data_IF_238820558934
#
_entry.id   IF_238820558934
#
_cell.length_a   1.000
_cell.length_b   1.000
_cell.length_c   1.000
_cell.angle_alpha   90.00
_cell.angle_beta   90.00
_cell.angle_gamma   90.00
#
_symmetry.space_group_name_H-M   'P 1'
#
loop_
_entity.id
_entity.type
_entity.pdbx_description
1 polymer ?
#
# COMPACT_ATOMS: atom_id res chain seq x y z
N UNK A 1 18.87 -24.50 15.17
CA UNK A 1 19.21 -24.13 13.24
C UNK A 1 20.24 -23.26 13.29
N UNK A 2 21.46 -23.20 13.18
CA UNK A 2 22.38 -21.96 12.87
C UNK A 2 22.86 -21.71 11.48
N UNK A 3 21.85 -21.68 10.58
CA UNK A 3 21.62 -21.46 9.28
C UNK A 3 22.19 -20.24 9.00
N UNK A 4 21.01 -19.18 9.88
CA UNK A 4 20.89 -17.73 9.37
C UNK A 4 21.79 -17.19 10.38
N UNK A 5 22.92 -16.40 9.95
CA UNK A 5 23.01 -15.01 11.14
C UNK A 5 22.03 -13.73 10.83
N UNK A 6 21.56 -13.56 12.00
CA UNK A 6 20.38 -12.26 11.48
C UNK A 6 21.14 -10.85 11.38
N UNK A 7 22.57 -10.68 11.29
CA UNK A 7 23.01 -9.11 11.05
C UNK A 7 23.86 -9.46 10.55
N UNK A 8 24.25 -8.89 9.34
CA UNK A 8 25.51 -8.60 8.59
C UNK A 8 26.85 -8.35 9.48
N UNK A 9 27.31 -7.83 10.36
CA UNK A 9 28.17 -7.62 11.42
C UNK A 9 28.43 -8.56 12.56
N UNK A 10 27.47 -9.40 12.96
CA UNK A 10 28.01 -10.60 13.25
C UNK A 10 29.02 -12.03 12.76
N UNK A 11 28.71 -11.57 11.51
CA UNK A 11 30.04 -12.31 10.58
C UNK A 11 31.04 -11.39 9.84
N UNK A 12 30.91 -10.09 10.33
CA UNK A 12 32.07 -9.22 9.79
C UNK A 12 31.76 -7.95 8.83
N UNK A 13 30.66 -8.31 8.40
CA UNK A 13 30.42 -7.48 7.22
C UNK A 13 29.34 -6.21 7.46
N UNK A 14 29.21 -5.32 6.48
CA UNK A 14 28.63 -4.32 6.61
C UNK A 14 27.24 -4.46 6.11
N UNK A 15 26.09 -3.84 6.12
CA UNK A 15 24.73 -3.93 5.59
C UNK A 15 24.89 -4.28 4.14
N UNK A 16 25.85 -3.12 3.59
CA UNK A 16 26.01 -2.96 1.77
C UNK A 16 27.37 -4.09 1.28
N UNK A 17 27.50 -5.44 2.07
CA UNK A 17 28.59 -6.59 1.49
C UNK A 17 29.81 -6.07 1.38
N UNK A 18 30.42 -4.88 1.66
CA UNK A 18 32.09 -4.48 1.93
C UNK A 18 32.14 -5.40 2.97
N UNK A 19 33.73 -5.61 3.01
CA UNK A 19 34.26 -5.80 4.36
C UNK A 19 34.38 -4.99 5.36
N UNK A 20 34.06 -5.51 6.65
CA UNK A 20 34.14 -4.69 7.91
C UNK A 20 35.67 -3.73 8.07
N UNK A 21 36.13 -2.57 7.73
CA UNK A 21 37.26 -1.88 7.96
C UNK A 21 37.27 -1.69 8.97
N UNK A 22 38.32 -2.10 9.55
CA UNK A 22 38.60 -1.56 10.87
C UNK A 22 38.82 -0.06 11.17
N UNK A 23 38.63 1.02 11.17
CA UNK A 23 38.75 2.55 11.24
C UNK A 23 40.09 2.57 12.07
N UNK A 24 41.52 2.91 11.34
CA UNK A 24 42.57 3.04 11.76
C UNK A 24 42.75 4.47 12.60
N UNK A 25 42.30 4.55 13.53
CA UNK A 25 42.45 5.60 14.63
C UNK A 25 41.27 6.01 14.91
N UNK A 26 41.34 7.26 15.94
CA UNK A 26 40.08 7.58 16.88
C UNK A 26 38.71 7.97 16.36
N UNK A 27 38.26 7.34 15.89
CA UNK A 27 36.41 7.87 15.10
C UNK A 27 35.40 6.97 15.65
N UNK A 28 35.50 6.13 16.97
CA UNK A 28 34.60 5.97 17.47
C UNK A 28 33.29 6.62 18.02
N UNK A 29 33.51 8.11 17.94
CA UNK A 29 32.82 9.57 17.75
C UNK A 29 31.88 9.05 16.42
N UNK A 30 32.54 8.98 15.61
CA UNK A 30 31.76 9.37 14.34
C UNK A 30 30.59 7.78 14.06
N UNK A 31 30.96 6.95 14.66
CA UNK A 31 29.91 5.78 14.32
C UNK A 31 28.87 5.74 15.40
N UNK A 32 29.22 6.08 16.58
CA UNK A 32 28.44 6.44 17.60
C UNK A 32 27.36 7.50 17.55
N UNK A 33 28.07 8.63 16.76
CA UNK A 33 26.74 9.39 16.55
C UNK A 33 25.76 9.02 15.26
N UNK A 34 26.60 8.51 14.37
CA UNK A 34 25.46 8.23 12.94
C UNK A 34 24.30 6.70 13.31
N UNK A 35 25.26 5.87 14.80
CA UNK A 35 23.95 5.07 15.18
C UNK A 35 22.64 5.57 16.13
N UNK A 36 23.07 6.64 17.07
CA UNK A 36 22.56 7.65 18.00
C UNK A 36 21.48 8.17 17.19
N UNK A 37 22.32 8.99 15.53
CA UNK A 37 21.17 9.79 14.51
C UNK A 37 20.41 8.87 14.37
N UNK A 38 20.28 7.37 13.45
CA UNK A 38 19.31 6.68 13.45
C UNK A 38 18.56 6.19 14.52
N UNK A 39 18.80 6.03 15.89
CA UNK A 39 17.75 6.10 16.65
C UNK A 39 17.04 6.71 17.40
N UNK A 40 17.12 7.94 16.65
CA UNK A 40 17.07 9.31 17.13
C UNK A 40 15.25 9.52 16.35
N UNK A 41 15.22 8.45 15.37
CA UNK A 41 14.21 8.95 13.99
C UNK A 41 12.86 7.54 14.56
N UNK A 42 13.02 6.89 15.01
CA UNK A 42 12.20 5.48 15.41
C UNK A 42 11.23 5.59 15.73
N UNK A 43 9.96 5.69 15.58
CA UNK A 43 8.87 5.59 16.55
C UNK A 43 8.70 3.91 17.36
N UNK A 44 8.59 3.58 18.52
CA UNK A 44 7.57 2.82 19.12
C UNK A 44 6.48 2.26 18.49
N UNK A 45 5.82 1.35 18.36
CA UNK A 45 4.07 0.62 18.02
C UNK A 45 3.30 2.04 18.95
N UNK A 46 3.46 1.96 19.89
CA UNK A 46 2.78 3.07 20.64
C UNK A 46 2.34 4.51 20.30
N UNK A 47 3.75 4.98 20.06
CA UNK A 47 4.21 6.20 19.57
C UNK A 47 2.95 6.80 18.35
N UNK A 48 3.29 5.31 17.57
CA UNK A 48 3.02 5.77 16.15
C UNK A 48 1.54 5.47 15.90
N UNK A 49 0.74 4.70 16.91
CA UNK A 49 -0.46 4.28 16.96
C UNK A 49 -1.57 5.74 17.28
N UNK A 50 -0.43 6.75 18.16
CA UNK A 50 -0.78 8.25 18.64
C UNK A 50 -0.88 9.22 17.86
N UNK A 51 0.10 8.59 16.67
CA UNK A 51 0.09 9.83 15.17
C UNK A 51 -1.40 10.04 14.63
N UNK A 52 -1.58 10.72 14.11
CA UNK A 52 -2.68 11.23 12.66
C UNK A 52 -2.28 10.16 11.49
N UNK A 53 -0.73 10.57 11.22
CA UNK A 53 -0.58 10.29 9.99
C UNK A 53 -0.55 8.65 10.22
N UNK A 54 -0.71 7.54 10.95
CA UNK A 54 -0.76 6.36 11.28
C UNK A 54 -2.55 5.94 10.60
N UNK A 55 -3.51 6.40 11.29
CA UNK A 55 -4.86 6.40 11.32
C UNK A 55 -4.77 6.57 9.87
N UNK A 56 -4.18 8.05 9.10
CA UNK A 56 -4.85 8.29 7.67
C UNK A 56 -4.50 7.10 6.75
N UNK A 57 -2.64 6.59 7.25
CA UNK A 57 -2.32 5.63 6.27
C UNK A 57 -3.42 4.80 6.54
N UNK A 58 -2.99 3.70 7.44
CA UNK A 58 -4.05 2.72 7.85
C UNK A 58 -5.29 2.98 6.95
N UNK A 59 -5.99 3.59 7.79
CA UNK A 59 -7.50 3.91 6.85
C UNK A 59 -7.15 4.03 5.41
N UNK A 60 -6.98 4.38 4.68
CA UNK A 60 -6.84 5.21 3.45
C UNK A 60 -6.50 3.45 2.43
N UNK A 61 -5.22 3.06 3.44
CA UNK A 61 -4.85 1.69 2.53
C UNK A 61 -6.18 0.64 2.62
N UNK A 62 -7.11 0.87 3.91
CA UNK A 62 -7.99 -0.44 4.31
C UNK A 62 -9.05 0.44 3.22
N UNK A 63 -9.41 1.32 2.78
CA UNK A 63 -10.27 1.71 1.79
C UNK A 63 -9.57 1.52 0.40
N UNK A 64 -8.62 1.59 0.21
CA UNK A 64 -8.38 0.35 -1.23
C UNK A 64 -8.39 -1.04 -1.13
N UNK A 65 -8.50 -1.38 0.01
CA UNK A 65 -8.57 -3.16 0.09
C UNK A 65 -9.92 -3.49 0.02
N UNK A 66 -10.88 -2.26 0.63
CA UNK A 66 -12.06 -2.70 0.33
C UNK A 66 -12.15 -2.72 -1.22
N UNK A 67 -12.03 -2.01 -1.93
CA UNK A 67 -11.92 -1.91 -3.47
C UNK A 67 -11.66 -3.41 -4.21
N UNK A 68 -10.15 -3.37 -3.46
CA UNK A 68 -9.80 -4.61 -4.14
C UNK A 68 -10.29 -5.99 -3.81
N UNK A 69 -11.02 -6.33 -2.74
CA UNK A 69 -11.38 -7.27 -1.88
C UNK A 69 -12.50 -7.54 -2.69
N UNK A 70 -13.69 -6.81 -2.86
CA UNK A 70 -14.68 -6.49 -4.04
C UNK A 70 -14.31 -6.72 -5.51
N UNK A 71 -13.44 -5.98 -6.03
CA UNK A 71 -13.10 -6.94 -7.47
C UNK A 71 -12.93 -7.63 -7.39
N UNK A 72 -12.09 -8.62 -6.74
CA UNK A 72 -11.28 -9.77 -6.59
C UNK A 72 -12.32 -10.59 -6.33
N UNK A 73 -13.49 -10.59 -5.95
CA UNK A 73 -14.94 -11.63 -5.76
C UNK A 73 -15.52 -11.29 -7.04
N UNK A 74 -15.94 -10.39 -7.16
CA UNK A 74 -17.36 -9.64 -7.98
C UNK A 74 -17.32 -9.85 -9.01
N UNK A 75 -15.75 -9.59 -9.75
CA UNK A 75 -15.12 -8.83 -11.46
C UNK A 75 -16.24 -10.13 -12.32
N UNK A 76 -15.49 -11.07 -12.24
CA UNK A 76 -15.90 -12.24 -13.05
C UNK A 76 -17.55 -12.34 -13.28
N UNK A 77 -18.45 -12.44 -12.04
CA UNK A 77 -19.71 -12.41 -11.79
C UNK A 77 -20.33 -11.37 -12.84
N UNK A 78 -20.12 -9.87 -11.86
CA UNK A 78 -20.33 -8.66 -12.95
C UNK A 78 -20.72 -8.87 -14.52
N UNK A 79 -19.04 -9.25 -14.89
CA UNK A 79 -18.21 -9.00 -16.39
C UNK A 79 -19.66 -10.54 -17.05
N UNK A 80 -19.79 -11.70 -16.52
CA UNK A 80 -20.81 -12.57 -16.94
C UNK A 80 -21.88 -12.59 -16.99
N UNK A 81 -22.59 -12.14 -15.81
CA UNK A 81 -23.58 -12.14 -15.43
C UNK A 81 -24.35 -11.19 -15.48
N UNK A 82 -23.87 -10.25 -15.65
CA UNK A 82 -24.75 -8.80 -16.20
C UNK A 82 -24.38 -8.10 -17.68
N UNK A 83 -22.86 -8.49 -18.02
CA UNK A 83 -22.42 -7.63 -19.19
C UNK A 83 -22.58 -8.71 -20.69
N UNK A 84 -22.79 -9.91 -20.15
CA UNK A 84 -22.72 -11.08 -20.90
C UNK A 84 -21.46 -11.67 -21.75
N UNK A 85 -20.19 -11.35 -20.85
CA UNK A 85 -18.50 -11.97 -21.37
C UNK A 85 -18.75 -13.31 -21.10
N UNK A 86 -18.06 -14.10 -21.76
CA UNK A 86 -17.48 -15.57 -21.36
C UNK A 86 -16.80 -15.38 -20.45
N UNK A 87 -16.84 -16.96 -19.46
CA UNK A 87 -15.42 -16.74 -18.80
C UNK A 87 -14.13 -16.40 -19.11
N UNK A 88 -13.77 -17.08 -20.39
CA UNK A 88 -12.86 -16.54 -20.82
C UNK A 88 -12.38 -15.45 -21.38
N UNK A 89 -13.27 -14.31 -21.62
CA UNK A 89 -13.05 -13.17 -21.47
C UNK A 89 -12.81 -12.62 -20.35
N UNK A 90 -14.06 -12.52 -19.15
CA UNK A 90 -13.64 -12.02 -18.08
C UNK A 90 -12.15 -12.84 -17.81
N UNK A 91 -11.86 -13.76 -17.68
CA UNK A 91 -10.24 -14.56 -17.18
C UNK A 91 -9.44 -13.72 -18.16
N UNK A 92 -9.45 -13.40 -19.24
CA UNK A 92 -8.03 -12.26 -19.63
C UNK A 92 -8.24 -11.26 -18.89
N UNK A 93 -9.48 -10.71 -18.98
CA UNK A 93 -9.39 -9.23 -18.14
C UNK A 93 -8.92 -9.41 -17.00
N UNK A 94 -9.02 -10.59 -16.19
CA UNK A 94 -8.08 -10.88 -14.97
C UNK A 94 -7.02 -10.81 -15.35
N UNK A 95 -6.50 -11.29 -16.11
CA UNK A 95 -5.01 -11.58 -16.38
C UNK A 95 -4.40 -9.96 -16.87
N UNK A 96 -5.00 -9.15 -17.29
CA UNK A 96 -4.53 -7.94 -17.71
C UNK A 96 -4.25 -7.00 -16.68
N UNK A 97 -5.00 -7.46 -15.94
CA UNK A 97 -5.66 -6.91 -14.80
C UNK A 97 -3.86 -7.05 -13.52
N UNK A 98 -4.00 -7.96 -13.65
CA UNK A 98 -2.71 -8.91 -12.86
C UNK A 98 -1.42 -8.50 -13.66
N UNK A 99 -1.47 -8.41 -15.07
CA UNK A 99 -0.83 -8.14 -15.79
C UNK A 99 0.03 -6.29 -15.60
N UNK A 100 -0.97 -5.73 -15.80
CA UNK A 100 -0.45 -4.31 -15.22
C UNK A 100 -0.54 -4.28 -13.72
N UNK A 101 -0.90 -4.72 -12.72
CA UNK A 101 0.00 -4.94 -11.20
C UNK A 101 1.09 -5.35 -11.41
N UNK A 102 2.10 -6.05 -12.01
CA UNK A 102 3.23 -6.20 -11.95
C UNK A 102 3.81 -4.99 -12.67
N UNK A 103 3.41 -4.43 -13.96
CA UNK A 103 4.14 -3.31 -14.12
C UNK A 103 4.24 -1.89 -13.24
N UNK A 104 2.75 -2.22 -12.48
CA UNK A 104 2.67 -0.52 -11.52
C UNK A 104 4.21 -0.97 -10.48
N UNK A 105 4.09 -2.37 -10.25
CA UNK A 105 4.84 -2.54 -8.96
C UNK A 105 6.42 -2.12 -9.30
N UNK A 106 6.97 -2.87 -11.02
CA UNK A 106 7.98 -2.60 -11.05
C UNK A 106 8.32 -0.91 -11.05
N UNK A 107 7.35 -0.07 -11.64
CA UNK A 107 7.12 1.18 -11.74
C UNK A 107 7.15 2.37 -10.38
N UNK A 108 7.16 1.16 -9.38
CA UNK A 108 6.85 2.15 -7.99
C UNK A 108 8.74 2.27 -7.23
N UNK A 109 9.18 1.68 -7.72
CA UNK A 109 10.43 2.23 -6.80
C UNK A 109 10.64 3.38 -7.23
N UNK A 110 10.80 3.10 -9.35
CA UNK A 110 11.52 4.17 -9.82
C UNK A 110 10.63 5.44 -9.32
N UNK A 111 9.64 5.60 -9.36
CA UNK A 111 8.65 6.78 -9.16
C UNK A 111 8.44 7.85 -7.91
N UNK A 112 8.78 6.16 -6.39
CA UNK A 112 9.04 6.61 -5.81
C UNK A 112 10.31 7.32 -5.02
N UNK A 113 11.30 6.79 -5.93
CA UNK A 113 12.95 7.37 -5.81
C UNK A 113 12.89 8.94 -6.04
N UNK A 114 11.78 9.49 -6.76
CA UNK A 114 11.95 10.68 -7.44
C UNK A 114 10.90 11.80 -6.90
N UNK A 115 9.88 11.36 -6.76
CA UNK A 115 8.40 11.75 -5.92
C UNK A 115 8.02 11.80 -4.93
N UNK A 116 7.15 12.24 -4.18
CA UNK A 116 6.61 12.27 -3.23
C UNK A 116 5.97 11.16 -3.39
N UNK A 117 6.47 9.89 -2.34
CA UNK A 117 5.61 8.54 -2.80
C UNK A 117 3.97 9.10 -2.27
N UNK A 118 3.24 9.96 -1.16
CA UNK A 118 2.35 10.08 -0.68
C UNK A 118 1.41 10.81 -2.14
N UNK A 119 1.72 11.76 -2.51
CA UNK A 119 1.08 11.94 -3.85
C UNK A 119 0.75 11.01 -4.82
N UNK A 120 2.02 10.32 -5.24
CA UNK A 120 1.18 8.90 -5.82
C UNK A 120 0.83 7.97 -5.43
N UNK A 121 0.57 7.84 -3.87
CA UNK A 121 -0.27 6.61 -3.53
C UNK A 121 -1.65 7.24 -3.66
N UNK A 122 -1.58 9.02 -3.51
CA UNK A 122 -3.02 9.38 -3.27
C UNK A 122 -3.81 9.53 -4.82
N UNK A 123 -2.72 9.90 -6.29
CA UNK A 123 -2.74 9.50 -7.71
C UNK A 123 -3.03 8.39 -7.48
N UNK A 124 -2.65 6.98 -6.87
CA UNK A 124 -3.31 5.84 -7.26
C UNK A 124 -4.50 5.60 -6.53
N UNK A 125 -5.29 6.40 -5.68
CA UNK A 125 -6.62 6.58 -5.47
C UNK A 125 -7.39 7.22 -6.09
N UNK A 126 -7.22 7.97 -7.10
CA UNK A 126 -8.03 8.43 -8.24
C UNK A 126 -7.90 7.38 -9.26
N UNK A 127 -7.29 6.67 -9.65
CA UNK A 127 -6.97 5.90 -10.87
C UNK A 127 -7.72 5.37 -10.39
N UNK A 128 -7.49 4.13 -8.72
CA UNK A 128 -9.46 3.52 -8.59
C UNK A 128 -10.53 4.12 -8.60
N UNK A 129 -10.67 4.95 -8.12
CA UNK A 129 -12.19 5.91 -8.50
C UNK A 129 -12.90 5.55 -9.68
N UNK A 130 -11.40 6.62 -10.54
CA UNK A 130 -11.45 6.03 -12.22
C UNK A 130 -12.01 4.91 -12.89
N UNK A 131 -11.51 4.41 -12.68
CA UNK A 131 -11.60 2.44 -12.85
C UNK A 131 -12.94 1.82 -12.23
N UNK A 132 -13.38 2.24 -10.67
CA UNK A 132 -14.52 2.07 -10.53
C UNK A 132 -16.18 2.24 -10.83
N UNK A 133 -15.25 3.91 -11.41
CA UNK A 133 -16.62 4.17 -12.83
C UNK A 133 -16.79 3.77 -13.35
N UNK A 134 -15.51 3.16 -14.45
CA UNK A 134 -15.48 2.69 -15.92
C UNK A 134 -16.02 1.02 -15.88
N UNK A 135 -15.74 0.18 -14.42
CA UNK A 135 -16.27 -0.72 -14.07
C UNK A 135 -17.79 -0.76 -13.84
N UNK A 136 -18.48 0.43 -13.05
CA UNK A 136 -19.45 0.68 -13.10
C UNK A 136 -20.79 0.52 -13.89
N UNK A 137 -19.89 1.54 -14.60
CA UNK A 137 -21.11 1.69 -16.17
C UNK A 137 -20.74 1.39 -17.35
N UNK A 138 -19.84 0.33 -17.28
CA UNK A 138 -19.25 -0.29 -18.29
C UNK A 138 -20.11 -0.25 -19.70
N UNK A 139 -20.19 -0.50 -20.98
CA UNK A 139 -21.20 -0.60 -21.91
C UNK A 139 -20.01 -1.44 -22.90
N UNK A 140 -19.15 -1.28 -23.22
CA UNK A 140 -18.37 -1.88 -23.92
C UNK A 140 -17.13 -2.41 -23.69
N UNK A 141 -16.22 -3.33 -24.04
CA UNK A 141 -15.30 -3.80 -23.79
C UNK A 141 -13.67 -2.76 -23.72
N UNK A 142 -14.09 -2.08 -24.09
CA UNK A 142 -12.64 -1.25 -23.72
C UNK A 142 -13.01 -0.06 -22.69
N UNK A 143 -14.18 -0.23 -22.01
CA UNK A 143 -14.39 0.46 -21.03
C UNK A 143 -13.73 -0.53 -19.74
N UNK A 144 -13.81 -1.61 -19.61
CA UNK A 144 -13.15 -2.95 -19.30
C UNK A 144 -11.86 -3.36 -19.05
N UNK A 145 -11.47 -2.78 -20.31
CA UNK A 145 -9.75 -2.19 -20.33
C UNK A 145 -9.43 -1.67 -19.69
N UNK A 146 -9.87 -0.40 -19.51
CA UNK A 146 -9.33 1.18 -19.24
C UNK A 146 -9.59 0.47 -17.97
N UNK A 147 -10.33 0.54 -17.21
CA UNK A 147 -11.05 -0.26 -15.88
C UNK A 147 -9.73 -1.11 -14.86
N UNK A 148 -9.43 -2.30 -16.00
CA UNK A 148 -8.58 -3.23 -15.80
C UNK A 148 -7.15 -3.04 -15.69
N UNK A 149 -6.53 -1.89 -16.72
CA UNK A 149 -5.20 -1.17 -16.67
C UNK A 149 -5.07 0.06 -15.86
N UNK A 150 -6.23 0.68 -15.16
CA UNK A 150 -6.36 1.84 -14.22
C UNK A 150 -6.37 1.07 -12.63
N UNK A 151 -7.27 0.26 -12.74
CA UNK A 151 -6.79 -0.30 -11.04
C UNK A 151 -5.93 -1.24 -10.99
N UNK A 152 -5.28 -2.16 -12.57
CA UNK A 152 -4.27 -3.08 -11.81
C UNK A 152 -2.82 -2.30 -11.47
N UNK A 153 -2.58 -0.41 -12.45
CA UNK A 153 -1.53 0.01 -12.16
C UNK A 153 -1.71 0.40 -10.74
N UNK A 154 -2.80 1.40 -10.53
CA UNK A 154 -2.88 1.58 -9.09
C UNK A 154 -2.76 0.32 -8.13
N UNK A 155 -3.26 -0.38 -8.38
CA UNK A 155 -2.84 -1.59 -7.04
C UNK A 155 -1.36 -1.93 -6.99
N UNK A 156 -0.84 -1.86 -7.88
CA UNK A 156 0.81 -2.76 -7.92
C UNK A 156 1.35 -1.31 -7.58
N UNK A 157 1.57 0.10 -7.87
CA UNK A 157 2.47 0.90 -7.81
C UNK A 157 1.77 0.83 -6.24
N UNK A 158 0.89 0.95 -5.65
CA UNK A 158 0.78 1.37 -4.19
C UNK A 158 1.08 0.79 -3.23
N UNK A 159 1.22 -0.38 -3.44
CA UNK A 159 2.00 -1.58 -2.53
C UNK A 159 3.25 -1.12 -2.03
N UNK A 160 4.27 -1.33 -2.89
CA UNK A 160 5.59 -0.79 -2.56
C UNK A 160 5.90 0.05 -1.48
N UNK A 161 5.03 1.28 -2.48
CA UNK A 161 5.15 2.54 -1.93
C UNK A 161 4.50 2.82 -0.46
N UNK A 162 3.57 1.84 0.18
CA UNK A 162 3.15 1.92 1.17
C UNK A 162 4.05 1.30 2.53
N UNK A 163 4.58 0.75 2.35
CA UNK A 163 5.85 -0.21 2.61
C UNK A 163 6.74 1.07 2.92
N UNK A 164 7.49 1.52 1.68
CA UNK A 164 8.54 2.91 2.05
C UNK A 164 8.04 3.81 2.55
N UNK A 165 6.52 4.22 2.57
CA UNK A 165 5.88 5.57 3.32
C UNK A 165 6.08 5.51 4.87
N UNK A 166 5.68 3.89 5.18
CA UNK A 166 5.52 3.54 7.10
C UNK A 166 7.20 3.67 7.00
N UNK A 167 8.27 2.94 6.32
CA UNK A 167 9.86 3.06 6.78
C UNK A 167 10.34 4.41 7.17
N UNK A 168 9.33 5.93 6.34
CA UNK A 168 10.32 7.07 6.26
C UNK A 168 9.16 7.68 7.13
N UNK A 169 8.50 7.30 7.93
CA UNK A 169 7.41 8.13 8.47
C UNK A 169 8.09 7.45 9.99
N UNK A 170 7.75 5.87 10.32
CA UNK A 170 8.34 5.90 11.84
C UNK A 170 9.44 4.95 12.09
N UNK A 171 10.76 4.34 10.77
CA UNK A 171 11.92 4.36 11.14
C UNK A 171 11.48 2.76 10.61
N UNK A 172 12.73 2.19 10.97
CA UNK A 172 13.15 0.98 10.44
C UNK A 172 12.79 -0.43 11.97
N UNK A 173 13.23 0.35 12.93
CA UNK A 173 13.18 -0.64 14.30
C UNK A 173 11.97 -1.03 15.07
N UNK A 174 11.41 -0.73 14.93
CA UNK A 174 9.46 -1.67 15.59
C UNK A 174 8.78 -0.85 14.05
N UNK A 175 9.25 -1.77 12.52
CA UNK A 175 8.59 -1.66 11.75
C UNK A 175 7.63 -2.53 11.48
N UNK A 176 7.85 -3.90 12.23
CA UNK A 176 7.33 -5.24 12.21
C UNK A 176 5.98 -5.56 13.05
N UNK A 177 6.02 -4.24 14.04
CA UNK A 177 4.97 -4.36 15.31
C UNK A 177 3.96 -3.04 15.00
N UNK A 178 4.30 -2.17 13.93
CA UNK A 178 4.17 -1.07 13.19
C UNK A 178 2.96 -1.60 12.15
N UNK A 179 3.92 -2.75 11.50
CA UNK A 179 3.18 -2.85 10.01
C UNK A 179 2.04 -3.71 10.80
N UNK A 180 2.23 -4.53 11.84
CA UNK A 180 1.06 -5.67 11.79
C UNK A 180 -0.06 -5.20 12.24
N UNK A 181 -0.18 -3.99 13.40
CA UNK A 181 -1.35 -2.97 13.63
C UNK A 181 -2.13 -2.43 12.41
N UNK A 182 -1.04 -1.60 11.73
CA UNK A 182 -1.81 -1.42 10.12
C UNK A 182 -2.12 -2.22 9.82
N UNK A 183 -1.88 -3.38 9.34
CA UNK A 183 -2.39 -4.48 8.78
C UNK A 183 -3.87 -5.40 9.33
N UNK A 184 -4.12 -5.33 10.34
CA UNK A 184 -5.38 -5.25 10.90
C UNK A 184 -6.51 -4.65 10.00
N UNK A 185 -6.10 -3.18 10.33
CA UNK A 185 -7.53 -2.40 9.31
C UNK A 185 -7.26 -2.89 8.14
N UNK A 186 -6.50 -3.00 7.89
CA UNK A 186 -6.06 -2.96 6.11
C UNK A 186 -6.69 -4.74 6.08
N UNK A 187 -6.83 -5.49 6.28
CA UNK A 187 -7.05 -6.84 6.15
C UNK A 187 -8.89 -6.45 6.93
N UNK A 188 -9.05 -5.96 7.41
CA UNK A 188 -10.51 -5.83 7.72
C UNK A 188 -11.23 -5.25 6.42
N UNK A 189 -10.41 -4.48 6.02
CA UNK A 189 -11.46 -3.76 4.40
C UNK A 189 -11.17 -4.81 3.68
N UNK A 190 -9.52 -5.73 3.23
CA UNK A 190 -10.33 -7.06 2.51
C UNK A 190 -11.23 -7.66 2.71
N UNK A 191 -11.58 -7.97 3.80
CA UNK A 191 -12.78 -8.72 4.23
C UNK A 191 -13.97 -7.98 3.86
N UNK A 192 -14.40 -6.59 4.31
CA UNK A 192 -15.23 -6.30 4.02
C UNK A 192 -15.75 -5.69 2.68
N UNK A 193 -14.74 -5.59 1.67
CA UNK A 193 -15.23 -5.50 0.32
C UNK A 193 -16.27 -6.33 -0.36
N UNK A 194 -15.60 -7.33 -0.47
CA UNK A 194 -16.79 -8.50 -1.08
C UNK A 194 -18.13 -8.60 0.32
N UNK A 195 -18.29 -8.42 0.97
CA UNK A 195 -19.54 -8.43 1.60
C UNK A 195 -20.43 -7.37 1.43
N UNK A 196 -19.93 -6.05 1.47
CA UNK A 196 -20.37 -5.13 0.97
C UNK A 196 -20.96 -5.10 -0.75
N UNK A 197 -20.22 -5.42 -1.45
CA UNK A 197 -20.33 -5.65 -2.89
C UNK A 197 -21.61 -6.78 -2.81
N UNK A 198 -21.26 -7.98 -2.39
CA UNK A 198 -22.14 -8.87 -2.37
C UNK A 198 -23.40 -8.08 -2.12
N UNK A 199 -23.61 -7.96 -0.95
CA UNK A 199 -24.89 -6.96 -0.21
C UNK A 199 -25.99 -5.89 -1.22
N UNK A 200 -25.00 -5.07 -1.35
CA UNK A 200 -25.44 -4.48 -2.54
C UNK A 200 -26.42 -5.00 -3.90
N UNK A 201 -25.39 -5.59 -4.34
CA UNK A 201 -25.78 -6.33 -5.33
C UNK A 201 -27.40 -7.64 -5.06
N UNK A 202 -27.22 -8.17 -3.99
CA UNK A 202 -28.55 -8.73 -3.64
C UNK A 202 -29.68 -7.53 -3.36
N UNK A 203 -29.44 -7.07 -2.59
CA UNK A 203 -30.25 -5.56 -2.65
C UNK A 203 -31.00 -4.84 -3.96
N UNK A 204 -29.86 -4.65 -4.88
CA UNK A 204 -30.04 -3.76 -6.03
C UNK A 204 -30.32 -4.47 -7.37
N UNK A 205 -30.26 -5.97 -7.06
CA UNK A 205 -30.13 -6.83 -8.70
C UNK A 205 -28.65 -6.85 -9.43
N UNK A 206 -28.11 -5.75 -8.78
CA UNK A 206 -27.20 -5.32 -9.46
C UNK A 206 -25.38 -4.54 -8.82
N UNK A 207 -24.77 -4.95 -9.23
CA UNK A 207 -22.93 -4.74 -9.10
C UNK A 207 -22.56 -2.92 -9.39
N UNK A 208 -23.74 -2.56 -10.08
CA UNK A 208 -23.47 -0.84 -10.24
C UNK A 208 -23.17 0.35 -9.18
N UNK A 209 -24.25 -0.11 -8.04
CA UNK A 209 -24.32 0.69 -7.28
C UNK A 209 -23.15 0.48 -5.99
N UNK A 210 -22.94 -0.82 -6.10
CA UNK A 210 -21.60 -1.23 -5.27
C UNK A 210 -20.29 -0.74 -5.77
N UNK A 211 -20.16 -0.60 -6.99
CA UNK A 211 -19.22 -0.14 -7.85
C UNK A 211 -18.83 1.16 -7.68
N UNK A 212 -20.37 1.90 -8.03
CA UNK A 212 -20.29 3.44 -7.92
C UNK A 212 -19.64 3.64 -6.55
N UNK A 213 -20.22 3.34 -5.82
CA UNK A 213 -19.67 3.78 -4.11
C UNK A 213 -18.80 3.59 -3.85
N UNK A 214 -17.78 2.63 -4.52
CA UNK A 214 -16.43 1.80 -4.10
C UNK A 214 -15.68 3.14 -4.97
N UNK A 215 -16.15 3.77 -5.81
CA UNK A 215 -15.87 4.93 -6.76
C UNK A 215 -15.07 6.12 -5.47
N UNK A 216 -16.57 6.31 -4.77
CA UNK A 216 -16.56 7.49 -4.00
C UNK A 216 -15.61 7.06 -2.70
N UNK A 217 -15.35 5.57 -2.11
CA UNK A 217 -14.58 5.01 -1.04
C UNK A 217 -13.61 5.69 -1.42
N UNK A 218 -12.95 5.02 -2.58
CA UNK A 218 -11.27 5.93 -3.13
C UNK A 218 -11.15 7.08 -2.96
N UNK A 219 -11.78 7.96 -3.70
CA UNK A 219 -11.53 9.73 -3.11
C UNK A 219 -11.70 9.65 -1.45
N UNK A 220 -12.83 9.15 -1.03
CA UNK A 220 -12.23 9.42 0.70
C UNK A 220 -10.82 8.89 0.78
N UNK A 221 -10.82 7.55 0.33
CA UNK A 221 -9.26 6.81 0.83
C UNK A 221 -7.96 8.14 0.44
N UNK A 222 -7.67 8.70 -0.93
CA UNK A 222 -6.94 9.63 -1.39
C UNK A 222 -7.21 11.02 -0.24
N UNK A 223 -7.81 11.17 0.23
CA UNK A 223 -8.01 12.23 0.82
C UNK A 223 -7.29 11.59 2.32
N UNK A 224 -7.53 10.76 2.95
CA UNK A 224 -6.54 10.05 3.82
C UNK A 224 -5.38 9.99 3.93
N UNK A 225 -5.02 9.88 2.76
CA UNK A 225 -3.54 9.78 1.79
C UNK A 225 -2.62 11.39 1.73
N UNK A 226 -3.70 12.34 1.56
CA UNK A 226 -3.45 13.51 1.10
C UNK A 226 -3.29 14.28 2.92
N UNK A 227 -4.23 13.88 3.73
CA UNK A 227 -3.64 14.47 4.98
C UNK A 227 -2.85 13.69 5.90
N UNK A 228 -2.50 12.33 5.77
CA UNK A 228 -1.24 11.96 5.87
C UNK A 228 0.29 12.32 5.83
N UNK A 229 0.21 13.20 6.87
CA UNK A 229 1.44 13.93 6.71
C UNK A 229 2.34 13.48 7.49
N UNK A 230 3.88 13.68 7.20
CA UNK A 230 4.81 12.71 8.25
C UNK A 230 5.08 13.58 9.00
N UNK A 231 4.50 12.47 10.35
CA UNK A 231 4.85 13.09 12.12
C UNK A 231 6.19 13.62 12.31
N UNK A 232 6.48 14.69 13.39
CA UNK A 232 7.40 15.31 13.72
C UNK A 232 8.38 14.30 13.99
N UNK A 233 9.93 14.66 14.07
CA UNK A 233 10.49 13.72 14.73
C UNK A 233 10.72 13.65 16.33
N UNK A 234 10.69 12.33 16.46
CA UNK A 234 10.70 12.06 18.43
C UNK A 234 12.26 12.71 18.82
N UNK A 235 12.40 14.07 18.96
CA UNK A 235 13.71 14.40 20.07
C UNK A 235 13.83 13.49 21.43
N UNK A 236 14.13 12.36 21.90
CA UNK A 236 14.54 12.01 22.89
C UNK A 236 15.47 12.46 23.37
N UNK A 237 14.82 13.69 24.31
CA UNK A 237 15.98 14.18 25.26
C UNK A 237 16.80 13.29 26.24
N UNK A 238 18.11 13.71 25.69
CA UNK A 238 19.19 13.04 26.11
C UNK A 238 19.31 12.87 27.74
N UNK A 239 19.17 12.00 28.24
CA UNK A 239 19.03 11.56 29.53
C UNK A 239 20.20 12.14 30.16
N UNK A 240 19.33 13.50 31.35
CA UNK A 240 20.51 14.51 32.10
C UNK A 240 21.23 13.63 33.27
#
# INVERSE_FOLDING_TARGET
TRIIDHRPEDIGEMPDGLPFEEPAGPTKSQHATNAASHRRLDYTAREALRTRAFWFMALGHGTALVIIGAVMVHLILHLNGRLGYSLTTAGLVVSLLTGTQIIGQIGAGFLGDRFDKRLIVCGCMGFHAAAMVLLAYAQNLWMIVGFAVLHGIAWGTRGPLMQAIRADYFGASNFGAIMGWSSLVVMMGMALGPLYAGYMADRTGSYVSAFATLAVCAIVGGAFFFLAKKPPQLLRGGER
#
